data_IF_793378066644
#
_entry.id   IF_793378066644
#
_cell.length_a   1.000
_cell.length_b   1.000
_cell.length_c   1.000
_cell.angle_alpha   90.00
_cell.angle_beta   90.00
_cell.angle_gamma   90.00
#
_symmetry.space_group_name_H-M   'P 1'
#
loop_
_entity.id
_entity.type
_entity.pdbx_description
1 polymer ?
#
# COMPACT_ATOMS: atom_id res chain seq x y z
N UNK A 1 35.93 -26.07 -31.03
CA UNK A 1 36.28 -25.24 -30.04
C UNK A 1 35.58 -24.57 -29.60
N UNK A 2 34.59 -24.05 -29.95
CA UNK A 2 33.49 -23.27 -29.08
C UNK A 2 32.70 -24.12 -27.91
N UNK A 3 32.12 -25.58 -28.57
CA UNK A 3 31.99 -26.12 -27.91
C UNK A 3 32.52 -27.12 -26.78
N UNK A 4 34.02 -27.11 -27.16
CA UNK A 4 35.06 -27.70 -25.96
C UNK A 4 34.97 -26.30 -25.17
N UNK A 5 34.96 -25.57 -25.16
CA UNK A 5 35.47 -24.12 -24.11
C UNK A 5 34.61 -24.15 -22.98
N UNK A 6 32.65 -24.08 -23.77
CA UNK A 6 32.13 -24.34 -22.47
C UNK A 6 32.13 -25.83 -21.90
N UNK A 7 32.22 -27.05 -22.43
CA UNK A 7 32.38 -28.33 -21.11
C UNK A 7 32.99 -27.95 -20.25
N UNK A 8 34.45 -26.90 -20.52
CA UNK A 8 35.76 -26.87 -19.71
C UNK A 8 35.46 -25.75 -18.99
N UNK A 9 34.45 -25.10 -18.82
CA UNK A 9 34.01 -23.72 -17.85
C UNK A 9 32.66 -24.14 -16.99
N UNK A 10 31.74 -25.26 -17.33
CA UNK A 10 31.02 -25.59 -16.16
C UNK A 10 31.36 -26.64 -15.12
N UNK A 11 32.90 -27.17 -15.61
CA UNK A 11 33.19 -27.93 -14.79
C UNK A 11 34.97 -27.66 -13.98
N UNK A 12 34.68 -26.20 -13.81
CA UNK A 12 35.60 -25.35 -13.23
C UNK A 12 35.04 -24.74 -11.64
N UNK A 13 35.71 -25.87 -10.95
CA UNK A 13 35.68 -25.24 -9.53
C UNK A 13 35.26 -24.02 -9.18
N UNK A 14 36.06 -23.25 -9.51
CA UNK A 14 35.43 -21.84 -9.36
C UNK A 14 34.15 -21.63 -9.66
N UNK A 15 33.28 -21.80 -10.71
CA UNK A 15 32.36 -22.01 -11.32
C UNK A 15 31.20 -21.89 -10.64
N UNK A 16 31.52 -23.60 -9.68
CA UNK A 16 30.52 -24.36 -8.89
C UNK A 16 30.14 -23.33 -7.60
N UNK A 17 31.73 -23.10 -7.41
CA UNK A 17 31.83 -21.75 -5.56
C UNK A 17 30.63 -20.56 -6.38
N UNK A 18 31.13 -19.62 -7.51
CA UNK A 18 30.46 -18.81 -7.87
C UNK A 18 28.53 -18.76 -8.17
N UNK A 19 28.16 -19.68 -8.42
CA UNK A 19 27.15 -20.47 -8.52
C UNK A 19 26.25 -20.62 -7.00
N UNK A 20 26.83 -21.16 -6.17
CA UNK A 20 26.69 -21.39 -4.93
C UNK A 20 26.33 -19.81 -4.47
N UNK A 21 27.35 -18.98 -4.26
CA UNK A 21 27.12 -17.74 -3.70
C UNK A 21 26.14 -16.80 -4.43
N UNK A 22 25.84 -17.15 -4.96
CA UNK A 22 24.97 -16.00 -6.30
C UNK A 22 23.13 -16.40 -5.53
N UNK A 23 23.40 -18.21 -5.29
CA UNK A 23 22.07 -18.57 -4.50
C UNK A 23 22.07 -18.07 -3.12
N UNK A 24 23.21 -18.55 -2.28
CA UNK A 24 23.18 -17.56 -1.08
C UNK A 24 22.69 -16.03 -1.00
N UNK A 25 23.29 -15.44 -2.14
CA UNK A 25 22.86 -14.01 -1.97
C UNK A 25 21.48 -14.10 -2.68
N UNK A 26 20.79 -14.67 -2.99
CA UNK A 26 19.17 -14.88 -3.75
C UNK A 26 18.09 -15.59 -2.25
N UNK A 27 18.91 -16.15 -1.52
CA UNK A 27 18.43 -16.83 -0.22
C UNK A 27 18.51 -15.87 1.10
N UNK A 28 19.57 -14.84 0.85
CA UNK A 28 19.29 -14.10 1.99
C UNK A 28 18.51 -13.05 1.51
N UNK A 29 18.82 -12.30 0.51
CA UNK A 29 17.46 -11.62 -0.31
C UNK A 29 16.02 -11.84 -0.04
N UNK A 30 15.89 -13.23 -0.01
CA UNK A 30 14.31 -13.49 0.07
C UNK A 30 14.10 -13.65 1.53
N UNK A 31 15.13 -13.91 2.54
CA UNK A 31 14.92 -13.75 4.00
C UNK A 31 14.57 -12.31 4.50
N UNK A 32 15.27 -11.55 4.02
CA UNK A 32 15.01 -9.87 4.27
C UNK A 32 13.72 -9.46 4.20
N UNK A 33 13.20 -9.50 2.95
CA UNK A 33 11.83 -9.69 2.65
C UNK A 33 10.81 -9.95 3.51
N UNK A 34 10.64 -11.24 3.85
CA UNK A 34 10.00 -11.87 4.83
C UNK A 34 10.03 -11.27 6.34
N UNK A 35 11.31 -11.14 6.75
CA UNK A 35 11.31 -10.03 7.67
C UNK A 35 10.61 -8.12 7.73
N UNK A 36 10.70 -7.46 6.87
CA UNK A 36 9.85 -6.24 6.45
C UNK A 36 8.52 -6.71 6.48
N UNK A 37 7.76 -7.63 5.62
CA UNK A 37 6.57 -7.71 5.84
C UNK A 37 6.14 -8.00 7.36
N UNK A 38 6.28 -9.06 7.98
CA UNK A 38 6.10 -9.52 9.62
C UNK A 38 6.23 -8.35 10.35
N UNK A 39 7.07 -7.58 10.21
CA UNK A 39 7.28 -6.10 11.11
C UNK A 39 6.00 -5.37 10.63
N UNK A 40 5.89 -5.14 9.26
CA UNK A 40 4.65 -4.38 9.26
C UNK A 40 3.48 -4.46 9.47
N UNK A 41 3.28 -6.32 9.34
CA UNK A 41 1.89 -6.89 9.61
C UNK A 41 1.87 -7.29 11.45
N UNK A 42 2.79 -6.49 12.00
CA UNK A 42 2.64 -6.63 13.39
C UNK A 42 2.10 -5.16 13.68
N UNK A 43 2.82 -4.12 13.27
CA UNK A 43 2.47 -2.98 13.45
C UNK A 43 0.83 -2.83 12.86
N UNK A 44 0.25 -3.23 11.47
CA UNK A 44 -0.96 -3.52 11.93
C UNK A 44 -2.20 -4.45 12.28
N UNK A 45 -1.57 -5.55 13.36
CA UNK A 45 -2.70 -6.16 14.12
C UNK A 45 -3.62 -6.10 14.98
N UNK A 46 -3.46 -4.25 15.02
CA UNK A 46 -4.45 -3.48 16.18
C UNK A 46 -5.79 -3.31 15.99
N UNK A 47 -5.83 -2.79 14.62
CA UNK A 47 -7.72 -2.32 13.76
C UNK A 47 -8.17 -3.47 13.47
N UNK A 48 -9.34 -2.84 13.88
CA UNK A 48 -10.22 -3.83 12.98
C UNK A 48 -10.54 -3.69 11.54
N UNK A 49 -9.51 -2.95 10.92
CA UNK A 49 -9.12 -3.20 9.60
C UNK A 49 -9.02 -4.71 8.81
N UNK A 50 -9.60 -5.17 7.81
CA UNK A 50 -8.93 -6.33 7.70
C UNK A 50 -7.58 -6.36 7.15
N UNK A 51 -7.35 -7.43 7.46
CA UNK A 51 -5.49 -7.17 7.44
C UNK A 51 -5.18 -7.17 6.09
N UNK A 52 -3.92 -6.05 6.33
CA UNK A 52 -3.53 -5.69 4.99
C UNK A 52 -2.81 -7.41 4.27
N UNK A 53 -2.94 -7.36 3.29
CA UNK A 53 -2.44 -9.03 2.47
C UNK A 53 -1.61 -8.51 1.84
N UNK A 54 -0.36 -8.60 2.51
CA UNK A 54 0.98 -7.86 2.12
C UNK A 54 1.83 -8.52 0.93
N UNK A 55 1.10 -9.36 0.53
CA UNK A 55 1.29 -10.30 -0.85
C UNK A 55 1.36 -9.16 -2.30
N UNK A 56 1.79 -9.23 -2.89
CA UNK A 56 1.98 -8.34 -4.48
C UNK A 56 0.52 -9.10 -4.66
N UNK A 57 0.15 -8.45 -5.32
CA UNK A 57 -1.22 -9.08 -6.45
C UNK A 57 -1.75 -8.20 -7.35
N UNK A 58 -1.58 -8.13 -8.44
CA UNK A 58 -2.10 -7.25 -9.64
C UNK A 58 -3.64 -7.13 -9.38
N UNK A 59 -3.90 -5.58 -10.03
CA UNK A 59 -4.56 -5.14 -9.18
C UNK A 59 -5.50 -4.61 -10.41
N UNK A 60 -6.89 -4.80 -10.76
CA UNK A 60 -7.15 -4.09 -11.82
C UNK A 60 -8.20 -2.79 -11.38
N UNK A 61 -8.60 -1.80 -11.98
CA UNK A 61 -9.36 -1.02 -11.81
C UNK A 61 -10.72 -0.93 -11.65
N UNK A 62 -11.54 -1.05 -10.07
CA UNK A 62 -13.08 -1.53 -9.92
C UNK A 62 -13.69 -0.15 -10.56
N UNK A 63 -15.36 -0.57 -10.86
CA UNK A 63 -16.59 0.23 -11.30
C UNK A 63 -16.38 1.39 -10.49
N UNK A 64 -16.81 2.76 -11.09
CA UNK A 64 -17.01 3.76 -10.59
C UNK A 64 -17.88 3.67 -9.19
N UNK A 65 -17.77 4.08 -8.18
CA UNK A 65 -18.28 4.07 -6.99
C UNK A 65 -18.24 5.43 -6.23
N UNK A 66 -19.55 5.41 -5.73
CA UNK A 66 -19.93 6.92 -4.98
C UNK A 66 -19.48 6.24 -3.26
N UNK A 67 -18.79 6.64 -2.42
CA UNK A 67 -18.23 5.73 -1.08
C UNK A 67 -19.93 7.02 -0.32
N UNK A 68 -19.86 6.43 0.79
CA UNK A 68 -20.59 7.08 1.99
C UNK A 68 -19.91 7.98 2.20
N UNK A 69 -20.65 9.32 2.33
CA UNK A 69 -19.79 10.89 2.88
C UNK A 69 -21.05 10.71 4.27
N UNK A 70 -19.89 11.97 5.49
CA UNK A 70 -20.82 12.56 6.62
C UNK A 70 -20.65 13.51 5.59
N UNK A 71 -22.36 13.81 5.82
CA UNK A 71 -22.89 15.57 5.03
C UNK A 71 -22.68 16.64 6.39
N UNK A 72 -23.01 16.28 7.64
CA UNK A 72 -23.04 17.12 8.57
C UNK A 72 -23.78 16.59 10.17
N UNK A 73 -23.27 17.66 10.95
CA UNK A 73 -23.81 17.78 12.53
C UNK A 73 -24.77 18.25 13.11
N UNK A 74 -25.75 17.39 13.34
CA UNK A 74 -26.76 18.52 14.17
C UNK A 74 -26.56 18.38 15.51
N UNK A 75 -26.41 19.65 16.32
CA UNK A 75 -26.22 19.78 17.92
C UNK A 75 -27.77 20.00 18.31
N UNK A 76 -27.58 18.58 19.47
CA UNK A 76 -28.75 19.40 19.92
C UNK A 76 -28.64 20.49 21.35
N UNK A 77 -30.36 21.32 20.87
CA UNK A 77 -30.03 22.60 21.91
C UNK A 77 -30.12 22.32 23.59
N UNK A 78 -30.82 21.16 23.61
CA UNK A 78 -30.89 21.16 25.45
C UNK A 78 -29.68 20.22 25.91
N UNK A 79 -28.28 19.57 25.13
CA UNK A 79 -27.27 19.25 25.74
C UNK A 79 -26.34 19.57 24.47
N UNK A 80 -25.28 19.94 24.66
CA UNK A 80 -24.05 20.16 23.78
C UNK A 80 -23.21 19.11 23.46
N UNK A 81 -23.54 17.94 24.35
CA UNK A 81 -22.18 16.74 24.13
C UNK A 81 -23.58 15.21 23.14
N UNK A 82 -24.47 15.82 22.74
CA UNK A 82 -25.25 15.17 21.68
C UNK A 82 -25.03 15.47 20.58
N UNK A 83 -24.89 14.72 19.71
CA UNK A 83 -24.95 15.02 18.41
C UNK A 83 -25.55 13.98 17.56
N UNK A 84 -25.88 14.28 16.68
CA UNK A 84 -26.90 13.67 15.33
C UNK A 84 -25.65 13.89 14.09
N UNK A 85 -25.55 12.79 13.19
CA UNK A 85 -24.88 12.74 12.20
C UNK A 85 -25.60 12.65 11.04
N UNK A 86 -25.49 13.19 10.02
CA UNK A 86 -26.32 13.27 8.80
C UNK A 86 -25.47 12.75 7.57
N UNK A 87 -25.53 11.57 7.43
CA UNK A 87 -24.88 10.66 6.38
C UNK A 87 -25.28 10.45 4.75
N UNK A 88 -24.71 10.40 4.08
CA UNK A 88 -25.19 10.04 2.55
C UNK A 88 -24.62 8.89 2.65
N UNK A 89 -25.75 7.93 2.30
CA UNK A 89 -24.97 6.55 1.87
C UNK A 89 -24.64 6.20 0.55
N UNK A 90 -24.66 6.95 -0.78
CA UNK A 90 -24.00 6.92 -1.89
C UNK A 90 -24.51 4.84 -2.28
N UNK A 91 -23.30 4.57 -2.61
CA UNK A 91 -23.63 3.02 -3.35
C UNK A 91 -23.64 2.36 -2.36
N UNK A 92 -23.09 2.06 -1.28
CA UNK A 92 -23.13 1.28 0.00
C UNK A 92 -24.85 1.08 0.46
N UNK A 93 -25.87 1.73 -0.12
CA UNK A 93 -27.54 1.90 0.76
C UNK A 93 -27.89 0.86 0.78
N UNK A 94 -27.21 -0.34 -0.19
CA UNK A 94 -28.00 -1.73 0.05
C UNK A 94 -28.57 -2.33 1.61
N UNK A 95 -27.27 -2.14 2.17
CA UNK A 95 -27.04 -3.02 3.15
C UNK A 95 -27.01 -2.33 4.74
N UNK A 96 -28.56 -1.78 5.98
CA UNK A 96 -28.62 -1.32 6.82
C UNK A 96 -27.54 -1.52 7.50
N UNK A 97 -27.10 -2.93 8.05
CA UNK A 97 -26.14 -3.06 8.93
C UNK A 97 -24.71 -2.34 8.57
N UNK A 98 -24.35 -2.80 7.58
CA UNK A 98 -22.88 -2.19 6.90
C UNK A 98 -22.93 -0.64 6.79
N UNK A 99 -23.97 0.12 6.82
CA UNK A 99 -24.13 1.52 6.78
C UNK A 99 -23.88 2.02 8.28
N UNK A 100 -24.57 1.38 8.73
CA UNK A 100 -24.36 1.59 10.62
C UNK A 100 -22.53 1.69 10.60
N UNK A 101 -22.25 0.75 10.27
CA UNK A 101 -20.90 -0.13 10.37
C UNK A 101 -19.78 1.51 10.23
N UNK A 102 -19.91 1.91 8.95
CA UNK A 102 -19.28 2.58 8.25
C UNK A 102 -19.89 4.15 8.55
N UNK A 103 -20.77 4.33 9.20
CA UNK A 103 -21.38 5.44 10.21
C UNK A 103 -20.49 5.75 11.39
N UNK A 104 -20.30 4.78 11.95
CA UNK A 104 -19.26 4.84 13.12
C UNK A 104 -18.03 4.98 13.13
N UNK A 105 -17.43 4.07 11.90
CA UNK A 105 -16.13 4.79 11.12
C UNK A 105 -16.05 5.87 10.47
N UNK A 106 -16.58 6.63 9.86
CA UNK A 106 -16.82 8.02 9.67
C UNK A 106 -17.08 9.45 10.62
N UNK A 107 -18.26 8.64 11.50
CA UNK A 107 -17.74 9.38 12.52
C UNK A 107 -16.78 9.69 13.74
N UNK A 108 -16.12 8.91 13.87
CA UNK A 108 -14.51 8.17 14.55
C UNK A 108 -13.57 8.79 13.47
N UNK A 109 -13.52 8.99 12.32
CA UNK A 109 -12.28 10.18 11.63
C UNK A 109 -12.70 11.14 11.62
N UNK A 110 -14.06 11.76 11.77
CA UNK A 110 -14.12 12.77 11.94
C UNK A 110 -13.79 13.05 13.02
N UNK A 111 -14.11 12.43 14.57
CA UNK A 111 -13.62 13.17 15.96
C UNK A 111 -12.05 12.80 15.69
N UNK A 112 -11.50 11.70 15.40
CA UNK A 112 -9.99 11.96 14.92
C UNK A 112 -9.21 13.48 14.26
N UNK A 113 -9.75 13.85 13.13
CA UNK A 113 -9.45 15.19 12.52
C UNK A 113 -9.69 16.36 14.04
N UNK A 114 -10.53 15.97 14.48
CA UNK A 114 -10.77 17.19 15.10
C UNK A 114 -9.65 17.20 16.65
N UNK A 115 -8.94 15.83 16.79
CA UNK A 115 -7.98 15.80 17.88
C UNK A 115 -6.70 15.20 17.86
N UNK A 116 -6.24 15.39 16.66
CA UNK A 116 -5.20 15.23 16.16
C UNK A 116 -4.91 16.33 15.38
N UNK A 117 -3.18 16.94 16.17
CA UNK A 117 -3.10 18.18 14.99
C UNK A 117 -2.49 17.86 13.67
N UNK A 118 -2.99 18.76 13.09
CA UNK A 118 -2.87 18.83 11.27
C UNK A 118 -1.34 18.41 10.81
N UNK A 119 -0.38 18.33 11.72
CA UNK A 119 1.46 18.20 11.36
C UNK A 119 1.65 16.54 12.35
N UNK A 120 0.67 16.24 12.65
CA UNK A 120 0.75 14.78 12.69
C UNK A 120 0.00 13.86 11.92
N UNK A 121 -0.51 14.21 10.68
CA UNK A 121 -1.64 13.59 10.46
C UNK A 121 -1.09 13.27 8.80
N UNK A 122 -0.04 12.40 9.08
CA UNK A 122 0.89 11.67 7.53
C UNK A 122 0.96 10.45 7.74
N UNK A 123 1.01 9.94 6.90
CA UNK A 123 1.70 8.34 6.83
C UNK A 123 2.87 8.18 5.70
N UNK A 124 3.62 7.36 5.77
CA UNK A 124 4.81 7.33 4.67
C UNK A 124 5.17 5.73 4.74
N UNK A 125 5.36 5.20 3.50
CA UNK A 125 5.41 3.72 3.27
C UNK A 125 7.04 3.57 2.63
N UNK A 126 7.96 4.22 2.56
CA UNK A 126 9.02 4.70 2.08
C UNK A 126 10.06 3.45 2.87
N UNK A 127 10.69 2.46 1.60
CA UNK A 127 11.35 1.11 2.60
C UNK A 127 12.43 1.66 2.92
N UNK A 128 13.28 3.36 3.03
CA UNK A 128 14.09 4.23 3.31
C UNK A 128 13.95 4.60 4.96
N UNK A 129 12.44 4.66 5.34
CA UNK A 129 12.41 5.17 6.54
C UNK A 129 11.78 4.46 7.90
N UNK A 130 11.67 3.18 7.68
CA UNK A 130 11.30 2.31 8.79
C UNK A 130 10.90 2.69 10.29
N UNK A 131 11.17 3.56 10.85
CA UNK A 131 11.50 4.13 11.84
C UNK A 131 10.07 5.63 11.70
N UNK A 132 10.12 6.09 10.43
CA UNK A 132 9.00 6.88 10.23
C UNK A 132 7.98 6.88 9.55
N UNK A 133 6.97 5.98 10.22
CA UNK A 133 6.12 5.33 9.21
C UNK A 133 4.81 6.24 9.53
N UNK A 134 4.48 6.91 11.10
CA UNK A 134 3.84 7.61 11.02
C UNK A 134 3.62 8.29 12.59
N UNK A 135 2.61 9.05 12.72
CA UNK A 135 2.99 9.96 14.62
C UNK A 135 2.25 8.78 15.46
N UNK A 136 3.56 8.39 16.72
CA UNK A 136 2.20 8.03 17.52
C UNK A 136 1.00 8.22 18.08
N UNK A 137 0.18 9.64 17.98
CA UNK A 137 -0.89 9.82 18.61
C UNK A 137 -2.03 9.38 17.32
N UNK A 138 -1.63 9.39 15.69
CA UNK A 138 -2.61 9.06 14.50
C UNK A 138 -2.44 7.67 14.52
N UNK A 139 -1.33 6.97 14.89
CA UNK A 139 -1.63 5.58 14.63
C UNK A 139 -2.32 4.80 15.54
N UNK A 140 -2.76 5.42 16.85
CA UNK A 140 -3.76 4.98 17.79
C UNK A 140 -5.38 5.19 17.37
N UNK A 141 -5.56 5.90 16.09
CA UNK A 141 -6.97 5.86 15.65
C UNK A 141 -7.26 5.69 14.27
N UNK A 142 -8.13 5.01 14.06
CA UNK A 142 -9.04 4.18 13.01
C UNK A 142 -8.64 4.93 11.94
N UNK A 143 -8.22 6.57 11.73
CA UNK A 143 -8.16 6.89 10.82
C UNK A 143 -7.33 6.98 10.19
N UNK A 144 -5.78 7.21 11.02
CA UNK A 144 -4.31 7.14 10.94
C UNK A 144 -4.05 5.22 10.39
N UNK A 145 -4.32 4.11 10.57
CA UNK A 145 -4.45 2.94 10.62
C UNK A 145 -4.63 2.99 9.26
N UNK A 146 -5.84 3.03 8.70
CA UNK A 146 -6.61 3.17 7.48
C UNK A 146 -5.97 3.98 6.17
N UNK A 147 -5.93 4.96 6.50
CA UNK A 147 -4.75 6.17 5.94
C UNK A 147 -3.48 5.34 5.28
N UNK A 148 -2.64 4.41 6.14
CA UNK A 148 -1.58 4.14 6.16
C UNK A 148 -2.10 2.39 4.75
N UNK A 149 -3.05 2.22 5.12
CA UNK A 149 -3.87 1.05 4.63
C UNK A 149 -4.35 1.13 3.08
N UNK A 150 -4.59 2.53 3.21
CA UNK A 150 -4.75 2.82 1.92
C UNK A 150 -3.90 4.11 0.78
N UNK A 151 -3.02 3.84 1.86
CA UNK A 151 -1.30 4.07 0.74
C UNK A 151 -0.82 3.25 -0.19
N UNK A 152 -0.86 2.39 1.28
CA UNK A 152 -0.27 0.90 0.83
C UNK A 152 -0.96 0.26 -0.40
N UNK A 153 -2.61 0.07 -0.42
CA UNK A 153 -3.67 -0.22 -1.76
C UNK A 153 -2.95 0.82 -3.32
N UNK A 154 -2.57 1.86 -2.48
CA UNK A 154 -2.53 3.20 -4.01
C UNK A 154 -1.23 2.44 -4.79
N UNK A 155 -0.16 2.31 -3.98
CA UNK A 155 1.10 2.12 -4.09
C UNK A 155 1.27 0.31 -4.88
N UNK A 156 0.46 -0.72 -4.29
CA UNK A 156 0.27 -1.77 -5.14
C UNK A 156 -0.22 -1.64 -6.32
N UNK A 157 -1.61 -0.73 -6.12
CA UNK A 157 -2.27 -0.75 -7.63
C UNK A 157 -1.45 0.38 -8.84
N UNK A 158 -0.98 1.32 -8.40
CA UNK A 158 0.10 2.31 -9.40
C UNK A 158 1.53 1.04 -9.77
N UNK A 159 1.68 0.30 -8.48
CA UNK A 159 2.76 -0.81 -9.58
C UNK A 159 2.20 -1.53 -10.06
N UNK A 160 0.51 -2.35 -10.08
CA UNK A 160 0.16 -3.36 -11.04
C UNK A 160 0.28 -2.60 -12.42
N UNK A 161 -0.17 -1.00 -12.41
CA UNK A 161 -0.60 -0.80 -13.95
C UNK A 161 0.83 -0.57 -14.67
N UNK A 162 1.95 -0.51 -13.68
CA UNK A 162 3.39 -0.12 -14.13
C UNK A 162 4.02 -1.36 -14.61
N UNK A 163 3.56 -2.57 -14.52
CA UNK A 163 4.07 -3.72 -14.37
C UNK A 163 4.44 -4.14 -15.67
N UNK A 164 5.77 -4.41 -16.11
CA UNK A 164 6.03 -4.59 -17.68
C UNK A 164 5.53 -5.61 -18.55
N UNK A 165 5.25 -6.85 -17.71
CA UNK A 165 4.64 -8.01 -18.62
C UNK A 165 3.06 -7.79 -18.75
N UNK A 166 2.77 -7.03 -18.09
CA UNK A 166 1.06 -6.11 -18.58
C UNK A 166 1.15 -5.16 -19.57
N UNK A 167 -0.33 -5.50 -20.44
CA UNK A 167 -0.44 -4.50 -21.67
C UNK A 167 -0.20 -3.13 -21.30
N UNK A 168 -1.04 -2.82 -20.37
CA UNK A 168 -0.76 -1.21 -19.95
C UNK A 168 0.63 -1.17 -19.26
N UNK A 169 1.63 -1.77 -18.54
CA UNK A 169 2.77 -1.80 -18.17
C UNK A 169 3.22 -1.60 -18.98
N UNK A 170 3.54 -2.32 -20.66
CA UNK A 170 4.62 -2.40 -21.54
C UNK A 170 4.11 -0.93 -22.39
N UNK A 171 3.43 -0.80 -22.40
CA UNK A 171 3.28 0.83 -23.06
C UNK A 171 3.44 1.61 -22.34
N UNK A 172 3.18 1.59 -21.15
CA UNK A 172 3.89 2.72 -20.29
C UNK A 172 5.15 2.89 -20.56
N UNK A 173 6.03 1.85 -20.31
CA UNK A 173 8.09 1.98 -20.31
C UNK A 173 7.84 2.49 -21.75
N UNK A 174 7.35 1.23 -22.87
CA UNK A 174 7.60 1.85 -24.32
C UNK A 174 8.19 3.28 -24.64
N UNK A 175 6.82 4.41 -23.99
CA UNK A 175 6.98 5.81 -24.04
C UNK A 175 8.00 5.98 -23.46
N UNK A 176 8.47 5.76 -22.22
CA UNK A 176 9.17 6.49 -21.41
C UNK A 176 10.56 6.19 -21.83
N UNK A 177 10.67 5.25 -22.24
CA UNK A 177 12.17 4.69 -22.93
C UNK A 177 12.35 5.57 -24.33
N UNK A 178 11.08 5.77 -24.97
CA UNK A 178 11.54 6.45 -26.35
C UNK A 178 11.76 8.09 -26.18
N UNK A 179 10.76 8.50 -24.90
CA UNK A 179 11.27 9.82 -24.54
C UNK A 179 12.25 10.29 -24.24
N UNK A 180 12.91 9.04 -22.97
CA UNK A 180 14.35 9.35 -22.86
C UNK A 180 15.30 9.26 -23.92
N UNK A 181 15.42 8.23 -24.69
CA UNK A 181 16.41 8.20 -26.00
C UNK A 181 15.84 9.60 -26.64
N UNK A 182 15.16 10.66 -26.96
CA UNK A 182 14.97 11.37 -27.72
C UNK A 182 15.59 12.72 -26.84
N UNK A 183 15.16 12.97 -25.34
CA UNK A 183 15.97 13.64 -25.06
C UNK A 183 17.49 13.62 -24.50
N UNK A 184 17.62 12.40 -24.21
CA UNK A 184 19.43 12.07 -23.76
C UNK A 184 20.13 11.67 -24.81
N UNK A 185 19.54 10.78 -25.48
CA UNK A 185 20.57 9.90 -26.74
C UNK A 185 21.12 8.53 -25.97
N UNK A 186 20.28 8.30 -24.57
CA UNK A 186 20.60 6.82 -24.16
C UNK A 186 19.72 6.22 -23.35
N UNK A 187 19.75 4.80 -22.97
CA UNK A 187 18.58 4.57 -21.66
C UNK A 187 19.30 4.54 -20.71
#
# INVERSE_FOLDING_TARGET
>A
MITEFKNNFENCFLYKYFRIFLICIFLLNQFSLNTYAELLQDKLKDSHSERIDVTFKIRTPSQAFQPSTLKGIKLSPNNALVFDFILDPGDDSSDQNNLKIIGEKLIKYFLAALTVPEDEMWVNLSPYEDDRIMSERFSQTDMGRDMLTQDYLLKQFMSSMMYPEEEIGRQFWERIYAQAYQQYGTL
#
